data_IF_961132091127
#
_entry.id   IF_961132091127
#
_cell.length_a   1.000
_cell.length_b   1.000
_cell.length_c   1.000
_cell.angle_alpha   90.00
_cell.angle_beta   90.00
_cell.angle_gamma   90.00
#
_symmetry.space_group_name_H-M   'P 1'
#
loop_
_entity.id
_entity.type
_entity.pdbx_description
1 polymer ?
#
# COMPACT_ATOMS: atom_id res chain seq x y z
N UNK A 1 -29.70 35.76 -30.40
CA UNK A 1 -28.14 35.62 -29.35
C UNK A 1 -28.31 34.89 -28.41
N UNK A 2 -29.33 34.57 -27.40
CA UNK A 2 -29.45 33.37 -26.52
C UNK A 2 -29.16 31.91 -27.17
N UNK A 3 -29.32 31.44 -28.57
CA UNK A 3 -29.42 30.19 -29.18
C UNK A 3 -27.48 30.01 -29.54
N UNK A 4 -27.38 31.19 -30.09
CA UNK A 4 -25.76 31.43 -29.97
C UNK A 4 -24.87 30.91 -29.19
N UNK A 5 -24.99 31.38 -28.14
CA UNK A 5 -24.09 31.28 -26.96
C UNK A 5 -24.66 29.88 -26.23
N UNK A 6 -25.95 29.02 -26.86
CA UNK A 6 -25.37 28.02 -26.18
C UNK A 6 -25.11 26.85 -27.42
N UNK A 7 -24.87 27.17 -28.68
CA UNK A 7 -24.41 26.12 -29.53
C UNK A 7 -22.50 26.28 -29.14
N UNK A 8 -22.45 27.75 -28.74
CA UNK A 8 -20.65 27.48 -28.49
C UNK A 8 -20.18 26.90 -27.20
N UNK A 9 -21.02 27.44 -26.10
CA UNK A 9 -20.96 25.92 -24.74
C UNK A 9 -21.14 24.72 -25.22
N UNK A 10 -22.35 24.47 -26.10
CA UNK A 10 -22.21 23.09 -26.19
C UNK A 10 -21.20 22.24 -27.13
N UNK A 11 -20.45 23.04 -28.02
CA UNK A 11 -18.85 23.10 -28.68
C UNK A 11 -17.63 23.05 -27.66
N UNK A 12 -17.72 24.07 -26.67
CA UNK A 12 -16.29 24.22 -25.59
C UNK A 12 -17.25 22.31 -24.75
N UNK A 13 -18.52 22.11 -24.60
CA UNK A 13 -18.21 20.70 -23.56
C UNK A 13 -17.77 19.45 -24.88
N UNK A 14 -17.66 19.64 -26.21
CA UNK A 14 -17.78 18.07 -26.68
C UNK A 14 -15.87 18.37 -27.13
N UNK A 15 -15.28 19.29 -26.75
CA UNK A 15 -14.11 19.25 -26.99
C UNK A 15 -12.90 18.96 -26.26
N UNK A 16 -13.81 18.78 -25.16
CA UNK A 16 -13.09 18.42 -23.55
C UNK A 16 -12.43 16.44 -23.53
N UNK A 17 -13.21 15.87 -24.30
CA UNK A 17 -12.87 14.60 -24.30
C UNK A 17 -11.92 14.01 -25.42
N UNK A 18 -10.35 15.25 -24.94
CA UNK A 18 -9.12 14.65 -26.26
C UNK A 18 -8.90 13.64 -25.14
N UNK A 19 -8.56 12.10 -25.13
CA UNK A 19 -7.86 11.18 -24.77
C UNK A 19 -6.59 11.29 -25.65
N UNK A 20 -5.63 12.12 -25.48
CA UNK A 20 -4.57 12.23 -26.44
C UNK A 20 -3.74 10.98 -25.82
N UNK A 21 -3.68 10.38 -25.09
CA UNK A 21 -2.83 8.82 -25.14
C UNK A 21 -3.11 8.52 -26.05
N UNK A 22 -1.97 7.57 -26.28
CA UNK A 22 -1.88 6.98 -28.19
C UNK A 22 -1.16 5.34 -27.18
N UNK A 23 -1.73 4.30 -27.05
CA UNK A 23 -0.41 3.25 -27.10
C UNK A 23 0.40 2.91 -28.44
N UNK A 24 0.34 3.29 -29.31
CA UNK A 24 1.01 3.71 -30.55
C UNK A 24 2.10 4.34 -31.05
N UNK A 25 1.97 5.92 -30.28
CA UNK A 25 3.17 6.57 -30.54
C UNK A 25 3.96 6.42 -28.85
N UNK A 26 5.47 6.50 -29.00
CA UNK A 26 5.69 6.92 -27.94
C UNK A 26 5.52 8.44 -27.23
N UNK A 27 5.85 7.78 -25.56
CA UNK A 27 5.75 9.68 -24.69
C UNK A 27 7.55 10.48 -25.65
N UNK A 28 6.68 11.77 -25.08
CA UNK A 28 7.54 12.66 -25.95
C UNK A 28 9.07 12.43 -25.33
N UNK A 29 9.73 12.47 -23.79
CA UNK A 29 11.31 11.63 -23.49
C UNK A 29 10.69 10.60 -22.91
N UNK A 30 11.61 10.23 -22.20
CA UNK A 30 12.25 9.04 -21.68
C UNK A 30 12.30 8.88 -19.56
N UNK A 31 11.28 10.10 -19.61
CA UNK A 31 11.46 10.57 -17.67
C UNK A 31 11.99 11.75 -17.58
N UNK A 32 11.42 12.15 -16.95
CA UNK A 32 11.98 13.29 -16.11
C UNK A 32 11.98 14.00 -14.46
N UNK A 33 11.54 12.68 -14.05
CA UNK A 33 11.32 12.41 -12.29
C UNK A 33 12.67 11.76 -12.39
N UNK A 34 12.62 11.95 -10.51
CA UNK A 34 13.87 10.36 -10.01
C UNK A 34 12.70 9.70 -9.97
N UNK A 35 13.35 8.36 -10.14
CA UNK A 35 12.08 7.06 -10.21
C UNK A 35 12.95 6.32 -8.56
N UNK A 36 12.08 5.85 -8.18
CA UNK A 36 11.60 4.65 -7.14
C UNK A 36 12.52 3.24 -7.28
N UNK A 37 13.35 3.26 -6.23
CA UNK A 37 14.45 2.14 -6.59
C UNK A 37 13.81 0.55 -6.12
N UNK A 38 12.91 0.56 -5.80
CA UNK A 38 11.82 -0.34 -4.80
C UNK A 38 12.36 -0.69 -3.51
N UNK A 39 13.75 -0.05 -3.01
CA UNK A 39 13.84 -0.54 -1.78
C UNK A 39 12.95 0.49 -1.13
N UNK A 40 13.01 0.09 0.54
CA UNK A 40 12.13 0.96 1.66
C UNK A 40 12.76 2.49 1.31
N UNK A 41 11.56 3.52 1.86
CA UNK A 41 11.61 4.90 1.78
C UNK A 41 11.36 4.67 3.88
N UNK A 42 12.13 5.92 4.35
CA UNK A 42 12.15 6.37 5.51
C UNK A 42 11.04 6.35 6.52
N UNK A 43 9.96 5.66 7.02
CA UNK A 43 9.01 5.89 7.49
C UNK A 43 8.88 6.40 9.02
N UNK A 44 9.50 6.98 9.76
CA UNK A 44 9.65 7.85 11.07
C UNK A 44 8.09 9.03 11.55
N UNK A 45 7.18 8.91 11.40
CA UNK A 45 6.33 9.65 11.88
C UNK A 45 6.59 10.73 13.08
N UNK A 46 6.68 12.10 13.64
CA UNK A 46 6.86 12.62 14.68
C UNK A 46 5.81 11.80 15.76
N UNK A 47 6.28 12.76 16.81
CA UNK A 47 4.82 12.15 18.05
C UNK A 47 3.37 12.61 17.65
N UNK A 48 3.64 14.06 16.84
CA UNK A 48 2.14 14.54 16.63
C UNK A 48 1.10 13.76 15.62
N UNK A 49 2.79 13.52 14.86
CA UNK A 49 2.18 12.29 13.50
C UNK A 49 1.59 11.10 13.93
N UNK A 50 2.26 10.80 15.06
CA UNK A 50 2.25 9.35 15.39
C UNK A 50 0.44 9.54 15.97
N UNK A 51 0.07 10.92 16.80
CA UNK A 51 -1.00 11.00 17.18
C UNK A 51 -2.40 10.94 16.70
N UNK A 52 -1.97 11.71 14.91
CA UNK A 52 -3.21 11.82 14.08
C UNK A 52 -3.16 9.99 13.57
N UNK A 53 -1.77 9.42 13.46
CA UNK A 53 -2.21 7.95 12.59
C UNK A 53 -3.07 7.52 14.13
N UNK A 54 -2.70 7.22 15.35
CA UNK A 54 -3.43 6.53 16.24
C UNK A 54 -5.14 6.91 16.51
N UNK A 55 -5.54 7.46 15.73
CA UNK A 55 -6.69 8.22 16.03
C UNK A 55 -7.60 8.13 14.34
N UNK A 56 -6.12 7.15 13.51
CA UNK A 56 -6.85 6.16 11.77
C UNK A 56 -6.91 7.53 10.97
N UNK A 57 -6.18 8.53 11.16
CA UNK A 57 -6.50 9.38 10.11
C UNK A 57 -4.80 9.35 9.37
N UNK A 58 -4.67 9.83 8.43
CA UNK A 58 -3.44 9.65 7.18
C UNK A 58 -2.93 11.15 7.63
N UNK A 59 -1.63 10.49 7.49
CA UNK A 59 -0.37 11.87 7.76
C UNK A 59 -0.23 12.38 6.27
N UNK A 60 0.18 13.21 5.70
CA UNK A 60 0.12 13.65 4.26
C UNK A 60 1.28 14.96 4.68
N UNK A 61 2.29 14.42 3.32
CA UNK A 61 3.27 15.84 2.92
C UNK A 61 3.09 15.81 0.93
N UNK A 62 2.87 17.50 1.21
CA UNK A 62 2.85 17.76 -0.34
C UNK A 62 3.66 18.71 -0.73
N UNK A 63 4.83 18.80 -1.88
CA UNK A 63 5.11 19.89 -2.46
C UNK A 63 5.01 19.66 -3.28
N UNK A 64 4.82 21.33 -3.88
CA UNK A 64 4.73 21.91 -5.28
C UNK A 64 5.61 22.79 -5.73
N UNK A 65 5.66 22.78 -7.14
CA UNK A 65 6.55 23.27 -8.26
C UNK A 65 5.81 23.60 -9.58
N UNK A 66 5.07 24.94 -9.75
CA UNK A 66 4.74 24.83 -11.26
C UNK A 66 3.51 23.59 -11.20
N UNK A 67 3.59 23.03 -12.43
CA UNK A 67 3.05 22.31 -12.60
C UNK A 67 3.59 20.66 -12.29
N UNK A 68 4.60 20.45 -11.54
CA UNK A 68 5.50 19.22 -10.75
C UNK A 68 4.76 19.08 -9.52
N UNK A 69 4.57 18.14 -8.63
CA UNK A 69 3.90 17.86 -7.49
C UNK A 69 5.04 16.30 -7.17
N UNK A 70 5.00 16.64 -5.82
CA UNK A 70 5.08 15.52 -4.68
C UNK A 70 4.41 15.26 -3.42
N UNK A 71 3.92 13.78 -3.58
CA UNK A 71 2.81 13.73 -2.63
C UNK A 71 3.67 12.52 -1.11
N UNK A 72 3.45 12.22 -0.61
CA UNK A 72 3.67 11.02 0.26
C UNK A 72 1.98 11.42 1.85
N UNK A 73 2.17 10.43 1.71
CA UNK A 73 0.83 9.42 2.59
C UNK A 73 1.58 8.48 3.61
N UNK A 74 1.20 8.77 4.91
CA UNK A 74 1.29 7.47 5.85
C UNK A 74 -0.24 7.31 6.15
N UNK A 75 -0.14 6.18 6.20
CA UNK A 75 -1.77 5.57 7.05
C UNK A 75 -1.58 4.15 7.80
N UNK A 76 -2.13 4.09 8.83
CA UNK A 76 -2.30 2.87 9.42
C UNK A 76 -3.77 2.20 9.56
N UNK A 77 -3.80 1.01 8.78
CA UNK A 77 -4.91 -0.13 8.47
C UNK A 77 -4.44 -1.04 9.37
N UNK A 78 -5.75 -1.71 9.86
CA UNK A 78 -6.23 -2.53 10.53
C UNK A 78 -6.41 -3.83 10.05
N UNK A 79 -5.40 -4.04 9.25
CA UNK A 79 -5.24 -5.68 8.48
C UNK A 79 -3.91 -6.08 8.00
N UNK A 80 -3.51 -7.50 8.20
CA UNK A 80 -2.23 -7.38 7.81
C UNK A 80 -1.91 -7.45 6.49
N UNK A 81 -0.35 -6.92 6.64
CA UNK A 81 0.51 -6.38 5.73
C UNK A 81 0.07 -7.50 4.03
N UNK A 82 0.13 -9.03 4.33
CA UNK A 82 -0.39 -9.13 3.22
C UNK A 82 -1.81 -8.48 2.71
N UNK A 83 -2.71 -8.69 2.88
CA UNK A 83 -4.17 -8.27 2.56
C UNK A 83 -4.28 -6.61 2.24
N UNK A 84 -3.19 -5.85 2.70
CA UNK A 84 -2.86 -4.78 2.42
C UNK A 84 -2.37 -4.37 0.57
N UNK A 85 -1.42 -5.50 0.69
CA UNK A 85 -0.33 -5.70 -0.65
C UNK A 85 -1.08 -6.29 -1.22
N UNK A 86 -2.09 -7.27 -1.29
CA UNK A 86 -2.60 -7.88 -2.28
C UNK A 86 -4.29 -6.98 -2.72
N UNK A 87 -4.51 -5.73 -1.66
CA UNK A 87 -5.34 -5.00 -2.56
C UNK A 87 -4.39 -3.96 -3.75
N UNK A 88 -3.60 -3.01 -2.97
CA UNK A 88 -2.85 -2.66 -3.97
C UNK A 88 -1.74 -3.36 -5.19
N UNK A 89 -2.00 -4.27 -5.47
CA UNK A 89 -2.16 -5.13 -6.39
C UNK A 89 -2.72 -5.91 -7.53
N UNK A 90 -4.20 -5.77 -6.95
CA UNK A 90 -5.59 -5.96 -7.83
C UNK A 90 -5.83 -5.28 -8.25
N UNK A 91 -5.12 -4.72 -9.42
CA UNK A 91 -5.38 -3.47 -10.30
C UNK A 91 -6.50 -3.74 -11.15
N UNK A 92 -7.53 -5.02 -11.87
CA UNK A 92 -8.08 -4.97 -12.42
C UNK A 92 -9.41 -4.97 -11.59
N UNK A 93 -9.25 -4.79 -10.74
CA UNK A 93 -10.45 -4.26 -9.60
C UNK A 93 -10.35 -2.68 -9.14
N UNK A 94 -9.26 -1.89 -9.56
CA UNK A 94 -9.29 -0.51 -9.12
C UNK A 94 -10.47 0.60 -9.50
N UNK A 95 -11.28 -0.13 -10.59
CA UNK A 95 -12.15 0.80 -10.87
C UNK A 95 -13.66 0.60 -9.66
N UNK A 96 -13.52 -0.29 -9.18
CA UNK A 96 -14.23 -0.53 -8.14
C UNK A 96 -13.80 -0.08 -6.70
N UNK A 97 -12.46 0.04 -6.56
CA UNK A 97 -12.19 0.44 -5.06
C UNK A 97 -11.62 1.28 -5.19
N UNK A 98 -10.68 2.21 -6.39
CA UNK A 98 -9.63 3.62 -6.42
C UNK A 98 -10.85 4.33 -6.89
N UNK A 99 -10.82 5.71 -6.16
CA UNK A 99 -11.74 6.97 -6.66
C UNK A 99 -11.17 7.44 -8.01
N UNK A 100 -11.84 8.07 -8.95
CA UNK A 100 -12.03 8.62 -10.06
C UNK A 100 -11.10 7.32 -10.82
N UNK A 101 -10.73 6.57 -10.79
CA UNK A 101 -10.46 5.58 -12.23
C UNK A 101 -11.57 4.70 -13.00
N UNK A 102 -11.92 5.13 -14.25
CA UNK A 102 -12.87 3.99 -14.76
C UNK A 102 -13.01 3.40 -15.54
N UNK A 103 -11.87 3.12 -16.02
CA UNK A 103 -11.53 2.01 -16.13
C UNK A 103 -10.06 1.52 -16.54
N UNK A 104 -9.93 0.18 -16.36
CA UNK A 104 -7.78 -0.32 -16.25
C UNK A 104 -7.93 -1.22 -17.09
N UNK A 105 -7.14 -1.55 -18.15
CA UNK A 105 -6.17 -2.85 -18.44
C UNK A 105 -5.05 -2.97 -18.84
N UNK A 106 -5.48 -4.38 -18.17
CA UNK A 106 -3.80 -4.75 -18.44
C UNK A 106 -2.83 -5.38 -19.61
N UNK A 107 -2.14 -4.48 -19.91
CA UNK A 107 -1.34 -5.37 -21.51
C UNK A 107 0.34 -6.10 -21.55
N UNK A 108 0.92 -5.63 -19.52
CA UNK A 108 1.75 -6.49 -19.91
C UNK A 108 1.83 -7.58 -18.35
N UNK A 109 1.96 -8.41 -18.17
CA UNK A 109 2.24 -9.29 -17.29
C UNK A 109 3.39 -9.77 -16.91
N UNK A 110 4.49 -9.87 -16.50
CA UNK A 110 5.91 -10.71 -16.29
C UNK A 110 6.09 -11.07 -14.66
N UNK A 111 6.19 -12.37 -14.50
CA UNK A 111 6.77 -12.94 -13.59
C UNK A 111 8.15 -13.48 -13.34
N UNK A 112 9.10 -12.56 -13.03
CA UNK A 112 10.63 -13.24 -12.74
C UNK A 112 10.73 -14.18 -11.05
N UNK A 113 11.99 -14.88 -11.49
CA UNK A 113 12.15 -16.43 -10.47
C UNK A 113 12.27 -15.31 -9.64
N UNK A 114 13.41 -14.36 -8.79
CA UNK A 114 12.92 -13.61 -7.76
C UNK A 114 11.90 -13.43 -7.39
N UNK A 115 10.78 -13.25 -7.96
CA UNK A 115 9.79 -13.12 -7.38
C UNK A 115 8.79 -12.07 -8.28
N UNK A 116 9.72 -10.48 -8.43
CA UNK A 116 9.31 -9.56 -8.82
C UNK A 116 8.22 -9.97 -9.90
N UNK A 117 7.43 -8.90 -9.98
CA UNK A 117 6.29 -9.19 -11.11
C UNK A 117 6.38 -7.57 -11.61
N UNK A 118 6.39 -7.56 -12.86
CA UNK A 118 6.01 -6.22 -13.72
C UNK A 118 4.78 -6.29 -14.54
N UNK A 119 4.11 -5.52 -14.38
CA UNK A 119 3.01 -4.97 -15.25
C UNK A 119 2.74 -3.73 -15.78
N UNK A 120 2.18 -3.76 -17.11
CA UNK A 120 1.97 -2.70 -17.91
C UNK A 120 0.21 -2.40 -18.02
N UNK A 121 -0.11 -1.45 -17.44
CA UNK A 121 -1.47 -0.79 -17.23
C UNK A 121 -2.04 -0.09 -17.84
N UNK A 122 -2.85 0.51 -18.72
CA UNK A 122 -3.87 1.21 -19.02
C UNK A 122 -4.63 2.21 -18.02
N UNK A 123 -4.39 2.93 -17.92
CA UNK A 123 -5.04 4.10 -16.99
C UNK A 123 -6.35 5.00 -17.31
N UNK A 124 -7.71 4.89 -17.49
CA UNK A 124 -8.66 6.02 -17.55
C UNK A 124 -9.10 6.68 -16.60
N UNK A 125 -9.13 7.95 -16.30
CA UNK A 125 -9.00 8.59 -14.99
C UNK A 125 -10.25 9.54 -15.44
N UNK A 126 -10.91 9.86 -14.36
CA UNK A 126 -11.97 11.42 -14.24
C UNK A 126 -11.69 11.84 -13.49
N UNK A 127 -11.49 13.35 -13.92
CA UNK A 127 -11.29 14.58 -12.96
C UNK A 127 -11.94 15.31 -13.38
N UNK A 128 -12.94 15.95 -12.16
CA UNK A 128 -13.31 17.33 -12.37
C UNK A 128 -14.05 17.33 -13.84
N UNK A 129 -15.12 16.39 -14.48
CA UNK A 129 -15.44 16.57 -15.68
C UNK A 129 -14.54 16.23 -16.81
N UNK A 130 -12.95 16.10 -16.39
CA UNK A 130 -11.90 15.58 -17.89
C UNK A 130 -11.87 14.49 -17.64
N UNK A 131 -11.36 13.89 -18.55
CA UNK A 131 -10.73 12.33 -18.64
C UNK A 131 -9.44 12.50 -19.09
N UNK A 132 -8.61 11.65 -18.67
CA UNK A 132 -7.12 11.50 -18.89
C UNK A 132 -6.34 9.82 -18.65
N UNK A 133 -5.58 9.45 -19.69
CA UNK A 133 -5.20 8.37 -20.17
C UNK A 133 -4.07 8.32 -20.08
N UNK A 134 -3.40 7.30 -19.06
CA UNK A 134 -1.68 7.38 -18.76
C UNK A 134 -1.42 5.69 -18.90
N UNK A 135 -0.51 5.44 -19.22
CA UNK A 135 0.11 4.06 -19.05
C UNK A 135 1.56 3.92 -17.80
N UNK A 136 0.93 2.67 -17.33
CA UNK A 136 2.22 3.12 -16.10
C UNK A 136 2.96 1.75 -15.93
N UNK A 137 3.46 1.38 -15.98
CA UNK A 137 4.70 0.08 -15.75
C UNK A 137 5.07 0.17 -14.25
N UNK A 138 4.50 -1.16 -13.46
CA UNK A 138 4.60 -1.27 -12.45
C UNK A 138 5.37 -2.39 -11.93
N UNK A 139 6.44 -2.48 -11.04
CA UNK A 139 7.14 -3.09 -10.29
C UNK A 139 6.75 -3.59 -9.11
N UNK A 140 6.21 -5.13 -8.64
CA UNK A 140 6.18 -5.31 -7.19
C UNK A 140 7.43 -6.32 -7.07
N UNK A 141 8.03 -5.32 -5.57
CA UNK A 141 9.34 -6.22 -5.44
C UNK A 141 9.21 -6.93 -3.75
N UNK A 142 8.88 -8.20 -4.34
CA UNK A 142 8.30 -8.97 -2.59
C UNK A 142 9.52 -8.88 -1.64
N UNK A 143 10.69 -9.08 -1.76
CA UNK A 143 11.72 -9.03 -0.73
C UNK A 143 11.09 -7.75 0.51
N UNK A 144 11.14 -6.76 -0.21
CA UNK A 144 10.49 -5.48 0.42
C UNK A 144 8.67 -4.96 0.52
N UNK A 145 8.34 -5.86 0.01
CA UNK A 145 7.24 -5.60 0.47
C UNK A 145 6.61 -3.96 -0.65
N UNK A 146 6.82 -4.07 -1.62
CA UNK A 146 6.71 -2.67 -2.48
C UNK A 146 6.75 -2.77 -3.53
N UNK A 147 5.72 -1.96 -3.93
CA UNK A 147 5.28 -1.33 -5.50
C UNK A 147 5.82 -0.30 -6.07
N UNK A 148 6.57 -0.08 -7.22
CA UNK A 148 6.92 1.07 -7.89
C UNK A 148 6.56 0.97 -9.25
N UNK A 149 6.30 2.67 -9.57
CA UNK A 149 5.55 2.36 -11.54
C UNK A 149 6.46 3.51 -11.28
N UNK A 150 6.28 3.90 -12.57
CA UNK A 150 7.10 4.56 -13.47
C UNK A 150 5.73 5.10 -14.77
N UNK A 151 5.71 6.02 -15.86
CA UNK A 151 5.33 6.09 -16.82
C UNK A 151 5.87 4.68 -17.79
N UNK A 152 4.94 4.31 -18.53
CA UNK A 152 5.40 3.74 -19.95
C UNK A 152 5.92 4.47 -21.40
N UNK A 153 6.82 4.93 -21.36
CA UNK A 153 7.69 5.58 -22.05
C UNK A 153 7.82 5.53 -23.37
N UNK A 154 7.02 3.82 -23.76
CA UNK A 154 6.88 3.61 -25.34
C UNK A 154 5.50 4.29 -25.66
N UNK A 155 4.95 4.43 -24.87
CA UNK A 155 3.26 4.76 -24.93
C UNK A 155 3.28 6.46 -24.88
N UNK A 156 2.35 7.13 -25.33
CA UNK A 156 1.84 8.55 -24.85
C UNK A 156 0.83 8.28 -24.14
N UNK A 157 0.55 9.62 -22.83
CA UNK A 157 0.10 9.91 -22.49
C UNK A 157 -0.35 10.76 -22.04
N UNK A 158 -1.65 11.23 -21.27
CA UNK A 158 -1.62 13.14 -20.73
C UNK A 158 -1.15 13.11 -19.69
N UNK A 159 -0.17 12.48 -19.33
CA UNK A 159 0.59 12.81 -18.30
C UNK A 159 2.15 13.34 -18.35
N UNK A 160 2.65 14.23 -18.23
CA UNK A 160 4.18 14.95 -18.71
C UNK A 160 4.86 13.56 -17.98
N UNK A 161 4.99 12.79 -16.55
CA UNK A 161 5.84 12.40 -16.41
C UNK A 161 4.75 11.96 -14.79
N UNK A 162 5.17 10.12 -14.83
CA UNK A 162 4.47 10.22 -13.09
C UNK A 162 5.48 8.95 -12.91
N UNK A 163 5.81 9.11 -11.45
CA UNK A 163 6.63 8.34 -11.10
C UNK A 163 6.03 7.85 -9.57
N UNK A 164 5.94 6.80 -8.83
CA UNK A 164 5.32 6.90 -7.40
C UNK A 164 6.08 4.90 -6.65
N UNK A 165 5.75 5.15 -5.57
CA UNK A 165 6.24 4.33 -4.37
C UNK A 165 5.30 3.65 -3.31
N UNK A 166 4.31 2.62 -3.52
CA UNK A 166 3.57 1.86 -2.21
C UNK A 166 5.09 0.95 -1.19
N UNK A 167 4.62 1.46 0.44
CA UNK A 167 5.29 0.19 0.80
C UNK A 167 4.95 -0.13 1.79
N UNK A 168 4.30 -1.64 2.21
CA UNK A 168 2.95 -1.77 3.02
C UNK A 168 4.75 -2.67 4.06
N UNK A 169 4.30 -1.98 5.27
CA UNK A 169 5.26 -2.60 6.57
C UNK A 169 4.02 -3.49 7.48
N UNK A 170 4.53 -4.38 8.42
CA UNK A 170 4.34 -4.40 9.69
C UNK A 170 3.73 -3.22 10.37
N UNK A 171 3.04 -3.21 11.37
CA UNK A 171 2.96 -1.58 12.18
C UNK A 171 3.91 -2.11 13.44
N UNK A 172 4.94 -1.10 13.95
CA UNK A 172 5.46 -1.02 14.73
C UNK A 172 5.43 -1.23 16.38
N UNK A 173 3.72 -1.04 16.48
CA UNK A 173 3.56 -1.45 17.63
C UNK A 173 2.11 -2.40 18.43
N UNK A 174 1.20 -2.39 16.84
CA UNK A 174 -0.07 -2.94 16.94
C UNK A 174 0.33 -4.74 15.90
N UNK A 175 -0.16 -5.61 16.70
CA UNK A 175 0.35 -7.01 15.79
C UNK A 175 -1.14 -6.68 14.96
N UNK A 176 -0.87 -7.21 14.04
CA UNK A 176 -1.85 -7.80 12.87
C UNK A 176 -2.26 -6.49 11.92
N UNK A 177 -1.31 -5.49 12.71
CA UNK A 177 -2.04 -4.07 12.00
C UNK A 177 -1.15 -3.67 10.46
N UNK A 178 -1.20 -3.19 10.09
CA UNK A 178 0.19 -2.75 8.77
C UNK A 178 -0.04 -1.32 8.35
N UNK A 179 1.47 -1.03 8.46
CA UNK A 179 1.68 0.87 8.23
C UNK A 179 2.19 0.97 6.88
N UNK A 180 1.09 1.44 5.81
CA UNK A 180 1.52 1.87 4.35
C UNK A 180 2.02 3.65 4.43
N UNK A 181 2.89 3.53 3.35
CA UNK A 181 3.38 4.59 2.61
C UNK A 181 2.87 4.52 1.14
N UNK A 182 2.78 5.89 0.70
CA UNK A 182 2.29 5.95 -0.35
C UNK A 182 3.04 7.03 -0.83
N UNK A 183 4.12 7.12 -1.75
CA UNK A 183 4.76 8.49 -2.24
C UNK A 183 4.92 8.48 -4.10
N UNK A 184 4.39 9.57 -4.04
CA UNK A 184 3.99 10.24 -5.80
C UNK A 184 4.85 11.19 -6.19
N UNK A 185 5.39 11.23 -7.15
CA UNK A 185 5.76 12.46 -7.91
C UNK A 185 4.85 12.51 -9.13
N UNK A 186 4.60 13.93 -9.48
CA UNK A 186 3.94 13.84 -11.10
C UNK A 186 4.16 15.16 -11.62
N UNK A 187 3.96 14.85 -13.28
CA UNK A 187 4.36 16.38 -14.01
C UNK A 187 3.23 16.55 -14.35
N UNK A 188 2.71 17.26 -15.03
CA UNK A 188 1.67 17.69 -15.34
C UNK A 188 2.00 18.45 -17.36
N UNK A 189 1.21 18.16 -17.95
CA UNK A 189 1.87 19.15 -18.85
C UNK A 189 1.25 20.70 -19.22
N UNK A 190 1.57 21.58 -19.68
CA UNK A 190 1.24 22.89 -19.20
C UNK A 190 0.07 23.23 -19.82
N UNK A 191 -1.01 22.64 -20.49
CA UNK A 191 -2.25 22.72 -21.10
C UNK A 191 -3.30 22.37 -19.90
N UNK A 192 -2.89 21.68 -19.10
CA UNK A 192 -3.75 21.35 -18.02
C UNK A 192 -4.42 22.56 -16.83
N UNK A 193 -5.59 22.41 -17.02
CA UNK A 193 -5.75 23.41 -15.96
C UNK A 193 -5.79 23.55 -14.79
N UNK A 194 -5.17 24.67 -14.02
CA UNK A 194 -4.80 24.85 -12.72
C UNK A 194 -5.55 24.38 -11.12
N UNK A 195 -6.98 24.20 -12.14
CA UNK A 195 -7.77 23.72 -10.75
C UNK A 195 -7.91 21.99 -10.58
N UNK A 196 -7.45 21.23 -11.78
CA UNK A 196 -6.91 20.09 -11.68
C UNK A 196 -5.32 19.95 -11.14
N UNK A 197 -4.33 20.80 -11.01
CA UNK A 197 -3.53 20.97 -10.54
C UNK A 197 -3.63 20.82 -8.77
N UNK A 198 -4.53 21.70 -8.06
CA UNK A 198 -4.94 22.03 -7.07
C UNK A 198 -5.64 20.68 -6.72
N UNK A 199 -6.72 19.81 -6.81
CA UNK A 199 -7.01 18.67 -7.35
C UNK A 199 -6.37 17.77 -7.07
N UNK A 200 -5.55 16.81 -7.50
CA UNK A 200 -4.16 16.29 -7.63
C UNK A 200 -3.50 16.10 -6.30
N UNK A 201 -3.05 17.72 -5.91
CA UNK A 201 -2.04 18.00 -4.81
C UNK A 201 -2.84 18.45 -3.34
N UNK A 202 -3.95 18.11 -3.10
CA UNK A 202 -4.76 17.92 -2.05
C UNK A 202 -5.80 16.52 -1.73
N UNK A 203 -7.14 16.96 -2.58
CA UNK A 203 -7.81 16.07 -2.32
C UNK A 203 -7.51 14.43 -2.82
N UNK A 204 -7.12 13.94 -4.01
CA UNK A 204 -6.83 13.03 -4.35
C UNK A 204 -5.44 12.16 -3.68
N UNK A 205 -4.62 13.36 -3.23
CA UNK A 205 -3.47 12.63 -1.96
C UNK A 205 -4.01 11.97 -1.01
N UNK A 206 -5.09 12.69 -0.27
CA UNK A 206 -6.05 12.59 0.67
C UNK A 206 -6.49 10.55 0.47
N UNK A 207 -7.28 10.80 -0.94
CA UNK A 207 -7.89 9.94 -0.81
C UNK A 207 -6.77 8.81 -1.55
N UNK A 208 -5.44 8.89 -1.44
CA UNK A 208 -4.66 7.86 -2.24
C UNK A 208 -4.37 6.63 -1.45
N UNK A 209 -4.63 7.02 -0.16
CA UNK A 209 -4.83 5.58 0.90
C UNK A 209 -6.06 4.90 1.50
N UNK A 210 -6.74 6.00 1.48
CA UNK A 210 -7.95 5.77 2.21
C UNK A 210 -8.47 4.41 1.47
N UNK A 211 -8.81 4.51 0.29
CA UNK A 211 -9.32 2.91 -0.01
C UNK A 211 -8.77 1.84 0.12
N UNK A 212 -7.35 1.65 0.04
CA UNK A 212 -6.24 0.58 0.90
C UNK A 212 -6.97 0.70 2.29
N UNK A 213 -7.21 1.37 3.13
CA UNK A 213 -7.30 1.27 4.33
C UNK A 213 -8.94 0.42 4.51
N UNK A 214 -10.18 0.76 3.55
CA UNK A 214 -11.00 0.32 3.53
C UNK A 214 -11.36 -0.76 3.08
N UNK A 215 -10.65 -1.06 1.71
CA UNK A 215 -10.83 -2.46 1.08
C UNK A 215 -10.13 -3.49 1.89
N UNK A 216 -8.77 -3.16 2.69
CA UNK A 216 -8.25 -3.93 3.49
C UNK A 216 -8.31 -4.14 4.72
N UNK A 217 -8.79 -3.54 5.48
CA UNK A 217 -9.74 -4.02 6.59
C UNK A 217 -11.73 -4.36 6.40
N UNK A 218 -12.15 -4.43 5.39
CA UNK A 218 -12.81 -4.64 4.79
C UNK A 218 -13.25 -6.50 4.52
N UNK A 219 -11.45 -6.80 4.04
CA UNK A 219 -11.80 -8.30 3.27
C UNK A 219 -11.13 -9.04 5.05
N UNK A 220 -10.31 -8.43 6.04
CA UNK A 220 -9.78 -8.49 6.92
C UNK A 220 -10.82 -8.80 7.74
N UNK A 221 -11.77 -8.45 7.74
CA UNK A 221 -12.84 -8.22 8.64
C UNK A 221 -13.75 -9.53 8.09
N UNK A 222 -14.02 -10.23 6.63
CA UNK A 222 -14.62 -10.95 5.89
C UNK A 222 -13.85 -12.44 6.18
N UNK A 223 -12.50 -11.81 6.29
CA UNK A 223 -11.49 -13.93 6.31
C UNK A 223 -11.89 -13.95 7.30
N UNK A 224 -11.67 -12.98 8.72
CA UNK A 224 -11.72 -13.34 10.42
C UNK A 224 -13.08 -14.34 10.82
N UNK A 225 -13.99 -13.47 9.89
CA UNK A 225 -15.77 -14.21 10.38
C UNK A 225 -15.66 -15.66 9.23
N UNK A 226 -15.02 -15.68 8.19
CA UNK A 226 -15.32 -16.95 7.74
C UNK A 226 -14.40 -17.78 8.08
N UNK A 227 -13.52 -17.25 9.01
CA UNK A 227 -12.74 -18.54 10.08
C UNK A 227 -12.84 -19.06 11.19
N UNK A 228 -14.27 -17.93 11.99
CA UNK A 228 -14.67 -18.28 13.26
C UNK A 228 -16.18 -19.14 12.67
N UNK A 229 -16.27 -18.90 11.35
CA UNK A 229 -17.63 -19.63 11.13
C UNK A 229 -17.56 -21.18 10.68
N UNK A 230 -16.14 -21.19 10.02
CA UNK A 230 -15.24 -22.70 9.90
C UNK A 230 -15.02 -23.52 11.34
N UNK A 231 -14.27 -22.53 11.80
CA UNK A 231 -14.13 -23.47 13.40
C UNK A 231 -15.81 -23.74 14.03
N UNK A 232 -16.53 -23.19 14.25
CA UNK A 232 -17.71 -23.63 15.07
C UNK A 232 -18.47 -24.65 13.91
N UNK A 233 -18.22 -24.94 12.89
CA UNK A 233 -19.07 -26.00 12.44
C UNK A 233 -18.00 -27.56 12.00
N UNK A 234 -16.78 -27.40 12.95
CA UNK A 234 -15.86 -28.73 13.03
C UNK A 234 -16.57 -29.47 14.52
N UNK A 235 -16.48 -30.74 14.21
CA UNK A 235 -17.23 -31.33 15.32
C UNK A 235 -16.31 -31.52 16.22
N UNK A 236 -16.51 -31.03 17.73
CA UNK A 236 -15.65 -31.04 18.43
C UNK A 236 -14.90 -32.49 19.09
N UNK A 237 -13.62 -32.12 17.97
CA UNK A 237 -12.37 -33.47 18.44
C UNK A 237 -12.83 -34.08 19.82
N UNK A 238 -13.54 -35.11 20.22
CA UNK A 238 -13.24 -35.51 21.24
C UNK A 238 -12.24 -36.29 22.03
N UNK A 239 -11.02 -35.08 21.77
CA UNK A 239 -9.74 -36.15 22.51
C UNK A 239 -9.94 -36.60 24.26
N UNK A 240 -10.07 -38.01 23.56
CA UNK A 240 -9.53 -39.49 24.84
C UNK A 240 -8.67 -38.74 24.74
N UNK A 241 -7.56 -38.24 25.67
CA UNK A 241 -5.96 -38.70 26.07
C UNK A 241 -5.83 -40.28 26.16
N UNK A 242 -5.04 -40.72 25.67
CA UNK A 242 -4.69 -42.03 25.54
C UNK A 242 -4.34 -42.70 27.12
N UNK A 243 -5.03 -43.62 27.73
CA UNK A 243 -5.13 -44.07 28.71
C UNK A 243 -3.73 -44.66 29.76
N UNK A 244 -2.38 -43.92 28.92
CA UNK A 244 -1.23 -43.70 29.34
C UNK A 244 -0.86 -42.34 30.30
N UNK A 245 -1.93 -41.13 30.00
CA UNK A 245 -2.21 -40.04 30.21
C UNK A 245 -3.00 -39.82 31.26
N UNK A 246 -3.57 -40.61 31.96
CA UNK A 246 -4.97 -40.77 32.68
C UNK A 246 -4.20 -41.57 34.49
N UNK A 247 -3.02 -42.37 33.95
CA UNK A 247 -1.94 -42.83 35.62
C UNK A 247 -1.45 -42.44 36.09
N UNK A 248 -2.16 -41.79 36.93
CA UNK A 248 -1.77 -40.75 37.94
C UNK A 248 -0.64 -41.34 38.79
N UNK A 249 0.69 -41.29 38.09
CA UNK A 249 2.32 -41.62 38.36
C UNK A 249 3.15 -41.01 38.61
N UNK A 250 3.33 -40.33 39.84
CA UNK A 250 3.83 -39.08 40.47
C UNK A 250 5.81 -38.90 39.85
N UNK A 251 5.19 -37.93 39.43
CA UNK A 251 6.52 -37.24 38.21
C UNK A 251 6.69 -36.04 39.04
N UNK A 252 7.68 -35.62 40.05
CA UNK A 252 7.80 -34.92 40.83
C UNK A 252 9.17 -34.20 39.95
N UNK A 253 8.50 -33.12 39.04
CA UNK A 253 9.76 -32.45 38.44
C UNK A 253 8.94 -31.00 37.72
N UNK A 254 9.26 -29.75 38.22
CA UNK A 254 8.44 -28.86 38.03
C UNK A 254 8.35 -28.51 36.61
N UNK A 255 6.77 -28.51 36.16
CA UNK A 255 6.71 -27.51 34.76
C UNK A 255 6.01 -25.90 35.58
N UNK A 256 6.27 -24.91 35.32
CA UNK A 256 6.21 -24.33 35.65
C UNK A 256 4.76 -23.48 34.72
N UNK A 257 3.65 -23.82 35.63
CA UNK A 257 2.55 -22.72 35.26
C UNK A 257 2.30 -21.43 35.25
N UNK A 258 2.69 -20.84 33.76
CA UNK A 258 2.35 -19.15 34.11
C UNK A 258 0.53 -19.34 34.01
N UNK A 259 0.00 -19.14 35.41
CA UNK A 259 -0.96 -18.94 35.32
C UNK A 259 -1.12 -16.76 35.07
N UNK A 260 -1.90 -16.43 34.68
CA UNK A 260 -2.18 -15.16 34.81
C UNK A 260 -2.22 -14.64 36.21
N UNK A 261 -2.00 -14.13 36.56
CA UNK A 261 -2.68 -12.84 38.20
C UNK A 261 -1.99 -11.76 38.36
N UNK A 262 -3.28 -11.02 37.60
CA UNK A 262 -3.20 -9.69 38.46
C UNK A 262 -3.11 -9.93 39.54
N UNK A 263 -2.30 -8.95 40.22
CA UNK A 263 -2.76 -8.13 41.47
C UNK A 263 -1.16 -7.51 42.41
N UNK A 264 -1.81 -6.15 42.49
CA UNK A 264 -1.42 -4.92 43.30
C UNK A 264 -0.21 -4.76 44.23
N UNK A 265 0.51 -4.01 43.66
CA UNK A 265 1.71 -3.55 44.81
C UNK A 265 3.01 -3.30 44.47
N UNK A 266 3.57 -2.46 44.39
CA UNK A 266 4.92 -1.80 43.69
C UNK A 266 5.88 -2.69 44.62
N UNK A 267 7.39 -2.73 44.47
CA UNK A 267 8.33 -2.80 44.84
C UNK A 267 9.15 -3.23 43.64
N UNK A 268 10.19 -2.46 43.47
CA UNK A 268 11.53 -2.64 42.66
C UNK A 268 12.29 -4.04 42.96
N UNK A 269 12.59 -4.58 42.33
CA UNK A 269 13.84 -5.66 42.38
C UNK A 269 14.63 -6.42 41.33
N UNK A 270 15.71 -6.04 40.78
CA UNK A 270 16.76 -5.61 39.68
C UNK A 270 16.84 -6.96 40.13
N UNK A 271 16.94 -8.16 39.03
CA UNK A 271 17.54 -9.00 39.03
C UNK A 271 18.09 -8.99 37.46
N UNK A 272 19.91 -9.57 37.75
CA UNK A 272 20.51 -9.35 36.87
C UNK A 272 20.51 -10.51 35.66
N UNK A 273 20.67 -10.67 34.67
CA UNK A 273 20.72 -11.68 33.52
C UNK A 273 22.20 -12.55 34.08
N UNK A 274 21.91 -13.76 33.72
CA UNK A 274 22.88 -15.10 33.67
C UNK A 274 23.38 -15.23 32.21
N UNK A 275 24.83 -15.18 32.09
CA UNK A 275 25.38 -14.98 31.07
C UNK A 275 25.61 -16.74 30.97
N UNK A 276 24.74 -17.32 29.32
CA UNK A 276 25.32 -18.52 29.42
C UNK A 276 26.16 -18.49 28.17
N UNK A 277 27.47 -19.06 27.96
CA UNK A 277 28.15 -18.48 27.09
C UNK A 277 28.56 -19.92 26.13
N UNK A 278 28.24 -19.96 24.84
CA UNK A 278 28.53 -21.31 23.72
C UNK A 278 28.96 -20.25 22.00
N UNK A 279 30.24 -20.54 22.67
CA UNK A 279 31.01 -20.26 21.28
C UNK A 279 31.09 -19.70 19.70
N UNK A 280 31.56 -18.87 20.01
CA UNK A 280 32.40 -18.13 18.64
C UNK A 280 33.42 -19.01 18.15
N UNK A 281 33.02 -19.31 16.49
CA UNK A 281 33.82 -19.67 15.41
C UNK A 281 34.09 -18.47 14.06
N UNK A 282 35.15 -18.00 14.27
CA UNK A 282 35.17 -17.14 13.28
C UNK A 282 36.17 -17.85 12.43
N UNK A 283 35.43 -17.62 11.30
CA UNK A 283 36.11 -17.60 10.03
C UNK A 283 36.67 -16.75 9.42
N UNK A 284 38.14 -16.75 9.53
CA UNK A 284 38.51 -15.80 8.27
C UNK A 284 38.71 -16.19 6.94
N UNK A 285 38.05 -15.72 5.85
CA UNK A 285 38.74 -15.46 4.76
C UNK A 285 39.23 -14.10 3.73
N UNK A 286 39.60 -13.23 3.72
CA UNK A 286 40.69 -14.09 2.53
C UNK A 286 40.80 -12.32 1.50
N UNK A 287 41.03 -11.56 1.84
CA UNK A 287 41.33 -10.38 0.63
C UNK A 287 41.77 -11.14 -0.99
N UNK A 288 41.15 -10.73 -1.74
CA UNK A 288 41.19 -10.38 -3.28
C UNK A 288 40.20 -9.76 -3.80
#
# INVERSE_FOLDING_TARGET
MAHLLFVVLAFLCLAWNVDASDKNKPHGHKGVLEVYTGKPLPCKPTGEQQKKLDKGEPVMFNERSGKSGRGVVIQDVNSPPSICMDKIRDLPRYPKMVPHVKSMDIYENKKFLNGTVKVGAKYNIGLLGMGFGYFLMHTYEPKYNTLTWTLDYTKNSDFDDNVGHWQVMPHPSKRGWTRVLYSTKVKLFSWVPEFVVKFLTSKALTESTSWVKRESELEAAKQAKNKKDLFSTLPALDFKPPAWLSKKGGIKGGFIEHAADEDKAGQKKRVMPLMGAIGARVMRIGKF
#
